data_IF_575422570113
#
_entry.id   IF_575422570113
#
_cell.length_a   1.000
_cell.length_b   1.000
_cell.length_c   1.000
_cell.angle_alpha   90.00
_cell.angle_beta   90.00
_cell.angle_gamma   90.00
#
_symmetry.space_group_name_H-M   'P 1'
#
loop_
_entity.id
_entity.type
_entity.pdbx_description
1 polymer ?
#
# COMPACT_ATOMS: atom_id res chain seq x y z
N UNK A 1 22.09 11.85 9.15
CA UNK A 1 21.89 10.61 8.81
C UNK A 1 21.16 10.05 9.57
N UNK A 2 19.75 9.72 9.05
CA UNK A 2 18.47 8.53 10.52
C UNK A 2 18.24 7.31 9.93
N UNK A 3 17.67 6.92 10.98
CA UNK A 3 17.25 5.54 10.73
C UNK A 3 16.38 5.37 10.88
N UNK A 4 15.38 4.71 10.64
CA UNK A 4 13.81 4.10 10.64
C UNK A 4 14.10 3.36 12.11
N UNK A 5 12.72 3.63 12.83
CA UNK A 5 12.93 2.55 13.86
C UNK A 5 12.53 1.16 13.91
N UNK A 6 12.69 0.13 14.65
CA UNK A 6 12.16 -1.24 14.66
C UNK A 6 11.30 -1.22 13.96
N UNK A 7 9.74 -0.57 14.56
CA UNK A 7 8.47 -0.44 13.69
C UNK A 7 8.23 -0.22 13.15
N UNK A 8 8.75 1.34 12.43
CA UNK A 8 8.74 1.62 11.19
C UNK A 8 9.82 0.44 10.35
N UNK A 9 10.44 -0.45 10.23
CA UNK A 9 11.20 -1.10 9.15
C UNK A 9 10.02 -2.66 9.38
N UNK A 10 9.71 -3.01 10.45
CA UNK A 10 8.55 -3.89 10.04
C UNK A 10 7.04 -3.56 9.91
N UNK A 11 6.93 -2.31 9.74
CA UNK A 11 5.70 -2.16 8.62
C UNK A 11 6.03 -1.95 7.40
N UNK A 12 7.25 -1.36 7.45
CA UNK A 12 7.47 -0.80 5.68
C UNK A 12 7.81 -2.76 5.11
N UNK A 13 8.12 -3.72 5.98
CA UNK A 13 8.28 -5.17 5.41
C UNK A 13 6.73 -5.60 5.60
N UNK A 14 5.49 -5.31 5.95
CA UNK A 14 4.67 -5.49 5.92
C UNK A 14 3.49 -4.91 4.82
N UNK A 15 4.23 -3.89 4.19
CA UNK A 15 3.72 -3.35 3.26
C UNK A 15 4.04 -3.36 1.90
N UNK A 16 5.61 -3.73 1.99
CA UNK A 16 5.88 -4.07 0.89
C UNK A 16 5.84 -5.44 0.42
N UNK A 17 5.67 -6.93 1.72
CA UNK A 17 4.62 -7.84 1.21
C UNK A 17 5.66 -9.14 2.02
N UNK A 18 6.86 -8.65 2.83
CA UNK A 18 7.61 -9.34 2.89
C UNK A 18 7.20 -9.68 4.92
N UNK A 19 6.26 -10.95 4.66
CA UNK A 19 5.90 -11.73 5.91
C UNK A 19 7.18 -12.85 6.53
N UNK A 20 7.66 -12.83 6.02
CA UNK A 20 8.84 -13.71 6.82
C UNK A 20 10.65 -12.26 6.63
N UNK A 21 10.66 -12.06 7.80
CA UNK A 21 12.11 -11.03 8.14
C UNK A 21 12.94 -11.83 7.38
N UNK A 22 13.48 -10.98 6.52
CA UNK A 22 14.62 -10.98 5.56
C UNK A 22 16.04 -10.72 6.03
N UNK A 23 16.97 -10.87 6.85
CA UNK A 23 17.90 -10.49 6.97
C UNK A 23 18.42 -9.43 6.38
N UNK A 24 18.24 -9.87 4.77
CA UNK A 24 18.81 -9.28 3.97
C UNK A 24 17.83 -7.25 3.89
N UNK A 25 16.74 -7.45 3.51
CA UNK A 25 15.82 -6.19 4.05
C UNK A 25 16.24 -5.50 5.01
N UNK A 26 15.97 -6.21 6.34
CA UNK A 26 16.34 -5.47 7.70
C UNK A 26 17.33 -4.95 7.74
N UNK A 27 18.14 -5.57 7.00
CA UNK A 27 19.91 -4.30 6.85
C UNK A 27 19.37 -3.32 5.82
N UNK A 28 18.99 -3.23 4.55
CA UNK A 28 18.84 -1.79 3.83
C UNK A 28 17.82 -1.08 4.46
N UNK A 29 16.94 -1.62 5.11
CA UNK A 29 15.85 -0.88 6.53
C UNK A 29 16.40 -0.03 6.97
N UNK A 30 17.52 -0.53 7.54
CA UNK A 30 18.30 -0.06 8.91
C UNK A 30 19.64 1.11 8.75
N UNK A 31 19.40 0.99 7.13
CA UNK A 31 20.82 1.62 6.91
C UNK A 31 20.43 3.64 6.54
N UNK A 32 21.31 3.96 6.45
CA UNK A 32 21.41 5.44 6.75
C UNK A 32 20.53 6.23 5.55
N UNK A 33 19.52 6.90 5.99
CA UNK A 33 18.74 7.59 4.98
C UNK A 33 18.96 8.90 5.25
N UNK A 34 18.68 9.98 4.25
CA UNK A 34 18.89 11.27 4.09
C UNK A 34 17.40 11.65 4.72
N UNK A 35 17.39 12.80 5.28
CA UNK A 35 15.85 13.39 6.19
C UNK A 35 14.78 13.94 5.05
N UNK A 36 15.22 14.02 4.06
CA UNK A 36 14.24 14.01 2.76
C UNK A 36 13.28 12.85 2.42
N UNK A 37 14.53 11.69 2.49
CA UNK A 37 13.65 10.05 2.05
C UNK A 37 13.18 9.87 2.98
N UNK A 38 13.29 9.85 4.77
CA UNK A 38 12.56 10.04 5.99
C UNK A 38 11.36 10.28 5.69
N UNK A 39 11.43 11.63 5.85
CA UNK A 39 9.95 12.52 5.09
C UNK A 39 9.18 12.04 4.44
N UNK A 40 9.65 11.61 3.11
CA UNK A 40 9.10 11.75 2.15
C UNK A 40 8.00 9.63 2.10
N UNK A 41 9.14 9.15 2.75
CA UNK A 41 8.77 7.54 2.85
C UNK A 41 7.84 7.63 3.75
N UNK A 42 7.54 8.40 5.68
CA UNK A 42 6.40 8.58 5.92
C UNK A 42 5.33 9.25 5.20
N UNK A 43 5.85 10.42 4.31
CA UNK A 43 4.02 11.00 3.62
C UNK A 43 3.57 9.52 2.81
N UNK A 44 4.17 8.75 2.08
CA UNK A 44 4.26 8.13 1.51
C UNK A 44 2.72 6.92 1.91
N UNK A 45 3.34 6.66 3.27
CA UNK A 45 2.67 5.80 4.12
C UNK A 45 0.92 6.27 4.72
N UNK A 46 1.02 7.78 4.74
CA UNK A 46 0.15 8.36 5.09
C UNK A 46 -1.20 8.24 3.99
N UNK A 47 -0.64 8.88 2.84
CA UNK A 47 -1.20 8.51 1.69
C UNK A 47 -1.49 7.31 1.23
N UNK A 48 -0.62 6.10 1.46
CA UNK A 48 -1.23 4.82 1.87
C UNK A 48 -2.29 4.59 2.36
N UNK A 49 -2.16 5.23 3.28
CA UNK A 49 -3.64 5.05 4.33
C UNK A 49 -4.71 5.66 4.14
N UNK A 50 -4.57 7.09 3.50
CA UNK A 50 -6.01 7.62 2.69
C UNK A 50 -6.18 6.51 1.71
N UNK A 51 -5.31 6.15 1.01
CA UNK A 51 -5.85 5.28 -0.36
C UNK A 51 -7.01 4.30 0.30
N UNK A 52 -6.13 3.42 1.39
CA UNK A 52 -7.25 2.33 2.02
C UNK A 52 -8.70 2.85 2.71
N UNK A 53 -8.76 3.98 3.15
CA UNK A 53 -10.04 4.48 3.57
C UNK A 53 -10.67 4.75 2.86
N UNK A 54 -10.31 5.06 1.59
CA UNK A 54 -11.47 5.70 0.43
C UNK A 54 -11.70 4.43 0.00
N UNK A 55 -11.02 3.33 -0.47
CA UNK A 55 -11.07 2.27 -0.97
C UNK A 55 -12.63 1.73 0.12
N UNK A 56 -12.32 1.81 1.12
CA UNK A 56 -13.27 1.00 2.28
C UNK A 56 -14.64 1.78 1.75
N UNK A 57 -14.79 3.17 2.18
CA UNK A 57 -15.68 4.13 1.68
C UNK A 57 -16.49 3.55 0.64
N UNK A 58 -15.79 4.00 -0.53
CA UNK A 58 -15.86 3.20 -1.88
C UNK A 58 -17.15 1.67 -1.67
N UNK A 59 -16.33 0.73 -1.49
CA UNK A 59 -17.01 -0.76 -0.60
C UNK A 59 -18.34 0.05 -0.24
N UNK A 60 -18.54 0.60 1.23
CA UNK A 60 -19.83 0.80 1.84
C UNK A 60 -20.83 1.52 1.20
N UNK A 61 -20.37 2.49 0.66
CA UNK A 61 -21.33 3.39 -0.30
C UNK A 61 -21.89 2.70 -1.45
N UNK A 62 -20.80 1.40 -2.30
CA UNK A 62 -21.27 0.99 -3.25
C UNK A 62 -22.68 -0.03 -2.56
N UNK A 63 -22.26 -0.86 -1.53
CA UNK A 63 -23.15 -1.44 -0.60
C UNK A 63 -25.06 -1.20 -0.64
N UNK A 64 -24.76 0.16 -0.18
CA UNK A 64 -25.93 0.91 -0.08
C UNK A 64 -26.72 1.76 -1.02
N UNK A 65 -26.10 1.66 -2.45
CA UNK A 65 -26.83 1.77 -3.32
C UNK A 65 -27.33 0.58 -4.12
N UNK A 66 -26.63 -0.57 -4.64
CA UNK A 66 -27.42 -1.44 -4.67
C UNK A 66 -28.76 -1.66 -3.88
N UNK A 67 -28.87 -1.55 -2.87
CA UNK A 67 -29.89 -1.45 -1.71
C UNK A 67 -31.29 -0.18 -2.63
N UNK A 68 -30.64 0.68 -3.10
CA UNK A 68 -31.87 1.46 -3.78
C UNK A 68 -31.95 1.86 -5.21
N UNK A 69 -31.35 0.73 -5.90
CA UNK A 69 -31.78 -0.11 -7.33
C UNK A 69 -30.73 1.36 -8.00
N UNK A 70 -29.95 1.98 -7.87
CA UNK A 70 -29.35 3.05 -8.78
C UNK A 70 -28.16 2.71 -8.40
N UNK A 71 -27.10 1.83 -9.38
CA UNK A 71 -26.25 1.19 -9.80
C UNK A 71 -25.08 2.33 -10.12
N UNK A 72 -24.20 3.64 -9.31
CA UNK A 72 -23.05 3.96 -9.73
C UNK A 72 -21.86 3.22 -10.06
N UNK A 73 -21.48 3.33 -11.17
CA UNK A 73 -20.65 2.76 -11.19
C UNK A 73 -18.64 3.11 -10.85
N UNK A 74 -18.65 2.85 -9.29
CA UNK A 74 -17.28 3.01 -8.60
C UNK A 74 -16.43 2.37 -9.27
N UNK A 75 -16.32 1.47 -9.95
CA UNK A 75 -15.26 0.19 -10.75
C UNK A 75 -14.29 1.48 -11.19
N UNK A 76 -14.64 2.53 -11.89
CA UNK A 76 -13.32 3.44 -12.39
C UNK A 76 -12.82 4.02 -11.29
N UNK A 77 -13.46 4.60 -10.02
CA UNK A 77 -12.92 5.09 -9.18
C UNK A 77 -11.87 4.21 -8.42
N UNK A 78 -12.49 3.47 -7.82
CA UNK A 78 -11.64 2.05 -7.28
C UNK A 78 -10.43 1.57 -8.15
N UNK A 79 -10.24 1.42 -9.78
CA UNK A 79 -9.18 1.42 -10.62
C UNK A 79 -8.55 2.19 -10.54
N UNK A 80 -8.61 3.56 -10.37
CA UNK A 80 -8.07 4.87 -10.35
C UNK A 80 -7.30 4.43 -9.28
N UNK A 81 -7.86 3.92 -7.56
CA UNK A 81 -7.31 4.49 -6.10
C UNK A 81 -6.23 3.38 -6.35
N UNK A 82 -6.56 1.83 -6.82
CA UNK A 82 -5.53 0.44 -6.75
C UNK A 82 -4.54 0.96 -7.60
N UNK A 83 -4.77 1.81 -8.63
CA UNK A 83 -3.38 2.22 -10.01
C UNK A 83 -2.67 3.43 -8.92
N UNK A 84 -3.44 4.59 -8.25
CA UNK A 84 -2.40 5.14 -7.25
C UNK A 84 -1.83 4.73 -6.14
N UNK A 85 -2.30 3.65 -5.63
CA UNK A 85 -2.05 2.82 -4.21
C UNK A 85 -0.61 2.52 -4.95
N UNK A 86 -0.52 1.35 -6.24
CA UNK A 86 0.34 0.23 -6.67
C UNK A 86 1.88 1.52 -7.42
N UNK A 87 1.14 3.20 -7.33
CA UNK A 87 2.42 3.88 -7.78
C UNK A 87 3.46 4.38 -6.23
N UNK A 88 2.22 4.49 -5.56
CA UNK A 88 2.90 4.28 -4.54
C UNK A 88 4.06 3.69 -3.37
N UNK A 89 3.59 2.68 -3.56
CA UNK A 89 4.28 1.12 -3.41
C UNK A 89 5.17 0.72 -4.19
N UNK A 90 5.23 1.26 -5.56
CA UNK A 90 6.60 1.40 -6.10
C UNK A 90 7.55 2.35 -5.88
N UNK A 91 7.24 3.60 -5.47
CA UNK A 91 8.10 4.41 -5.11
C UNK A 91 8.86 3.87 -3.74
N UNK A 92 7.98 3.89 -2.37
CA UNK A 92 8.31 3.33 -1.57
C UNK A 92 9.15 2.24 -1.76
N UNK A 93 9.29 1.50 -2.67
CA UNK A 93 10.23 0.59 -2.47
C UNK A 93 11.10 0.86 -3.24
N UNK A 94 11.53 1.89 -4.42
CA UNK A 94 12.46 2.65 -5.12
C UNK A 94 13.22 3.21 -4.08
N UNK A 95 12.67 4.48 -2.93
CA UNK A 95 12.98 5.19 -1.76
C UNK A 95 13.76 4.30 -0.73
N UNK A 96 13.66 2.86 -0.62
CA UNK A 96 14.06 2.19 0.48
C UNK A 96 14.86 1.03 -0.14
N UNK A 97 15.20 1.43 -1.56
CA UNK A 97 15.93 0.51 -2.20
C UNK A 97 15.50 -1.49 -2.13
N UNK A 98 14.55 -1.96 -1.62
CA UNK A 98 13.69 -2.66 -1.56
C UNK A 98 12.60 -2.89 -2.79
N UNK A 99 12.70 -3.96 -2.81
CA UNK A 99 11.79 -4.72 -4.60
C UNK A 99 10.38 -4.86 -3.55
N UNK A 100 9.16 -4.20 -4.16
CA UNK A 100 8.11 -5.05 -3.65
C UNK A 100 7.61 -6.15 -4.07
N UNK A 101 7.62 -7.42 -3.04
CA UNK A 101 7.05 -8.56 -2.75
C UNK A 101 5.70 -9.06 -3.37
N UNK A 102 4.66 -8.44 -2.72
CA UNK A 102 3.59 -8.65 -2.95
C UNK A 102 2.66 -6.80 -3.20
N UNK A 103 1.92 -6.83 -4.00
CA UNK A 103 0.99 -5.50 -4.19
C UNK A 103 0.08 -5.73 -4.02
N UNK A 104 -1.10 -5.11 -2.93
CA UNK A 104 -2.49 -5.88 -2.21
C UNK A 104 -3.49 -4.80 -3.08
N UNK A 105 -3.16 -4.13 -4.23
CA UNK A 105 -3.84 -3.04 -4.98
C UNK A 105 -3.58 -3.51 -6.36
N UNK A 106 -2.45 -4.84 -6.70
CA UNK A 106 -2.92 -5.91 -8.20
C UNK A 106 -2.75 -7.18 -7.52
N UNK A 107 -4.06 -7.65 -6.81
CA UNK A 107 -3.85 -9.33 -6.47
C UNK A 107 -3.73 -10.06 -8.09
N UNK A 108 -2.31 -10.83 -8.16
CA UNK A 108 -2.34 -11.60 -9.42
C UNK A 108 -3.62 -12.51 -9.57
N UNK A 109 -4.36 -12.14 -10.80
CA UNK A 109 -5.14 -12.46 -11.87
C UNK A 109 -6.21 -14.20 -10.97
N UNK A 110 -5.10 -14.55 -10.22
CA UNK A 110 -5.41 -16.24 -9.75
C UNK A 110 -6.44 -15.85 -8.79
N UNK A 111 -6.41 -14.89 -8.11
CA UNK A 111 -6.87 -14.67 -6.48
C UNK A 111 -8.31 -13.72 -7.16
N UNK A 112 -9.18 -13.98 -6.51
CA UNK A 112 -10.74 -13.71 -7.12
C UNK A 112 -10.09 -12.24 -6.79
N UNK A 113 -10.69 -11.41 -7.91
CA UNK A 113 -10.36 -9.74 -7.42
C UNK A 113 -11.03 -8.91 -6.56
N UNK A 114 -12.11 -9.73 -6.12
CA UNK A 114 -13.21 -9.74 -4.81
C UNK A 114 -12.45 -9.79 -3.43
N UNK A 115 -11.74 -10.77 -3.61
CA UNK A 115 -10.84 -11.07 -2.22
C UNK A 115 -9.85 -10.79 -1.74
N UNK A 116 -8.94 -10.06 -2.71
CA UNK A 116 -7.99 -8.95 -2.04
C UNK A 116 -8.27 -7.88 -1.28
N UNK A 117 -9.56 -8.07 -0.57
CA UNK A 117 -9.80 -6.87 0.86
C UNK A 117 -10.03 -7.60 2.24
N UNK A 118 -9.37 -8.62 1.77
CA UNK A 118 -9.05 -9.65 3.45
C UNK A 118 -7.66 -10.16 3.67
#
# INVERSE_FOLDING_TARGET
MTQFTTVQAEEFERILGFFESSSLIRTELTSNYSDTVIDRTLSILDELVSIDNLLKESLETSFVQESRGSKLSYRSHVAHLKSEGTRLLIELGRLLRVGVNYNKYLPNKKCNPTAAYW
#
